data_IF_954664838618
#
_entry.id   IF_954664838618
#
_cell.length_a   1.000
_cell.length_b   1.000
_cell.length_c   1.000
_cell.angle_alpha   90.00
_cell.angle_beta   90.00
_cell.angle_gamma   90.00
#
_symmetry.space_group_name_H-M   'P 1'
#
loop_
_entity.id
_entity.type
_entity.pdbx_description
1 polymer ?
#
# COMPACT_ATOMS: atom_id res chain seq x y z
N UNK A 1 -18.70 -9.29 -17.73
CA UNK A 1 -17.78 -9.79 -18.71
C UNK A 1 -16.32 -8.59 -19.06
N UNK A 2 -17.29 -7.47 -19.35
CA UNK A 2 -16.56 -6.27 -20.31
C UNK A 2 -15.16 -5.86 -19.64
N UNK A 3 -15.02 -5.76 -17.98
CA UNK A 3 -13.48 -5.06 -17.17
C UNK A 3 -12.32 -5.93 -17.54
N UNK A 4 -12.59 -7.34 -18.26
CA UNK A 4 -11.60 -8.16 -18.29
C UNK A 4 -10.83 -7.71 -19.89
N UNK A 5 -11.83 -7.17 -20.53
CA UNK A 5 -11.19 -7.00 -22.27
C UNK A 5 -10.31 -5.50 -22.14
N UNK A 6 -11.03 -5.04 -21.11
CA UNK A 6 -10.31 -3.32 -21.22
C UNK A 6 -8.80 -3.50 -20.58
N UNK A 7 -8.78 -4.32 -19.45
CA UNK A 7 -7.42 -5.02 -19.06
C UNK A 7 -6.56 -5.43 -20.17
N UNK A 8 -6.72 -6.63 -20.72
CA UNK A 8 -6.15 -7.30 -22.13
C UNK A 8 -5.62 -6.14 -22.96
N UNK A 9 -6.73 -5.65 -23.19
CA UNK A 9 -6.57 -4.30 -24.49
C UNK A 9 -5.16 -3.20 -23.98
N UNK A 10 -5.51 -2.99 -22.60
CA UNK A 10 -4.70 -2.07 -21.94
C UNK A 10 -3.00 -2.26 -21.80
N UNK A 11 -3.51 -3.97 -21.31
CA UNK A 11 -1.55 -4.33 -21.61
C UNK A 11 -1.02 -4.87 -22.86
N UNK A 12 -1.48 -4.94 -23.74
CA UNK A 12 -1.18 -5.31 -25.29
C UNK A 12 -0.99 -3.90 -25.58
N UNK A 13 -1.63 -2.84 -25.36
CA UNK A 13 -1.25 -1.47 -26.26
C UNK A 13 0.05 -1.11 -25.20
N UNK A 14 0.44 -1.26 -23.62
CA UNK A 14 1.97 -1.10 -23.31
C UNK A 14 2.51 -1.69 -23.76
N UNK A 15 2.56 -2.84 -24.97
CA UNK A 15 3.29 -3.53 -25.72
C UNK A 15 4.13 -4.89 -24.86
N UNK A 16 3.01 -5.58 -24.09
CA UNK A 16 3.25 -6.76 -23.13
C UNK A 16 2.77 -8.02 -23.90
N UNK A 17 3.01 -8.96 -24.34
CA UNK A 17 2.65 -10.25 -24.76
C UNK A 17 1.46 -11.10 -24.08
N UNK A 18 0.82 -11.41 -24.21
CA UNK A 18 -0.26 -12.53 -23.79
C UNK A 18 0.59 -14.00 -24.35
N UNK A 19 0.42 -14.63 -22.96
CA UNK A 19 0.89 -16.27 -22.73
C UNK A 19 -0.51 -16.89 -22.97
N UNK A 20 -0.02 -18.29 -23.47
CA UNK A 20 -1.01 -19.54 -23.28
C UNK A 20 -0.94 -19.87 -21.90
N UNK A 21 -0.50 -19.48 -21.10
CA UNK A 21 -0.67 -19.77 -19.89
C UNK A 21 -1.78 -19.00 -18.57
N UNK A 22 -2.60 -19.60 -17.95
CA UNK A 22 -3.14 -18.61 -17.02
C UNK A 22 -3.03 -18.40 -15.62
N UNK A 23 -3.28 -17.34 -14.62
CA UNK A 23 -2.68 -17.68 -13.60
C UNK A 23 -3.25 -18.10 -12.49
N UNK A 24 -2.84 -19.19 -11.89
CA UNK A 24 -3.32 -20.20 -11.15
C UNK A 24 -4.10 -19.38 -9.55
N UNK A 25 -4.35 -18.20 -9.39
CA UNK A 25 -5.08 -17.74 -8.61
C UNK A 25 -6.12 -17.18 -8.97
N UNK A 26 -6.10 -16.17 -10.32
CA UNK A 26 -7.51 -15.86 -10.46
C UNK A 26 -7.87 -16.35 -11.50
N UNK A 27 -7.49 -17.38 -12.74
CA UNK A 27 -7.61 -18.13 -13.67
C UNK A 27 -7.37 -17.05 -15.31
N UNK A 28 -6.86 -15.99 -15.08
CA UNK A 28 -6.91 -14.89 -15.97
C UNK A 28 -5.49 -14.37 -16.56
N UNK A 29 -5.16 -14.83 -18.01
CA UNK A 29 -4.06 -15.14 -18.96
C UNK A 29 -2.73 -14.28 -18.45
N UNK A 30 -1.56 -14.77 -18.65
CA UNK A 30 -0.51 -14.11 -17.96
C UNK A 30 0.16 -13.60 -19.44
N UNK A 31 1.35 -12.25 -19.14
CA UNK A 31 1.39 -11.58 -19.58
C UNK A 31 3.04 -11.77 -19.39
N UNK A 32 4.05 -11.06 -20.42
CA UNK A 32 5.15 -10.91 -20.52
C UNK A 32 5.23 -9.31 -21.26
N UNK A 33 6.50 -9.13 -20.59
CA UNK A 33 6.96 -7.54 -20.95
C UNK A 33 8.36 -7.53 -20.59
N UNK A 34 9.51 -7.11 -21.48
CA UNK A 34 10.67 -7.32 -21.15
C UNK A 34 10.94 -8.35 -20.39
N UNK A 35 11.03 -9.42 -20.26
CA UNK A 35 11.23 -11.04 -20.58
C UNK A 35 10.64 -11.48 -19.04
N UNK A 36 9.39 -10.47 -18.34
CA UNK A 36 8.93 -10.54 -16.78
C UNK A 36 7.77 -10.97 -17.21
N UNK A 37 7.09 -12.20 -16.44
CA UNK A 37 6.11 -12.76 -16.63
C UNK A 37 5.17 -12.32 -15.77
N UNK A 38 3.96 -11.82 -15.46
CA UNK A 38 3.08 -11.57 -14.39
C UNK A 38 1.44 -11.39 -14.62
N UNK A 39 0.58 -11.35 -13.62
CA UNK A 39 -0.77 -11.66 -13.99
C UNK A 39 -1.01 -10.37 -13.90
N UNK A 40 -1.58 -9.46 -14.89
CA UNK A 40 -2.22 -8.24 -14.85
C UNK A 40 -3.70 -7.59 -13.57
N UNK A 41 -4.06 -8.85 -13.16
CA UNK A 41 -5.18 -8.37 -12.19
C UNK A 41 -4.61 -8.55 -10.74
N UNK A 42 -4.26 -9.61 -11.01
CA UNK A 42 -3.35 -10.25 -9.66
C UNK A 42 -2.12 -9.00 -9.07
N UNK A 43 -1.68 -8.83 -9.88
CA UNK A 43 -0.45 -7.57 -10.01
C UNK A 43 -0.56 -6.02 -10.20
N UNK A 44 -1.83 -5.73 -10.33
CA UNK A 44 -2.64 -4.67 -10.33
C UNK A 44 -3.09 -4.49 -9.03
N UNK A 45 -3.75 -5.75 -7.87
CA UNK A 45 -3.51 -5.14 -6.49
C UNK A 45 -2.21 -5.25 -5.88
N UNK A 46 -1.30 -5.58 -6.77
CA UNK A 46 0.23 -5.17 -6.16
C UNK A 46 0.62 -3.58 -6.22
N UNK A 47 0.76 -3.34 -7.52
CA UNK A 47 0.39 -1.77 -7.45
C UNK A 47 -0.36 -0.82 -7.04
N UNK A 48 -1.23 -1.44 -6.41
CA UNK A 48 -2.06 -0.29 -5.72
C UNK A 48 -2.04 -1.15 -4.25
N UNK A 49 -1.63 -2.31 -3.74
CA UNK A 49 -0.83 -3.12 -2.74
C UNK A 49 0.52 -2.61 -2.58
N UNK A 50 1.32 -2.22 -2.99
CA UNK A 50 2.77 -1.95 -2.99
C UNK A 50 2.64 -0.72 -2.25
N UNK A 51 1.90 -0.39 -1.40
CA UNK A 51 1.78 0.62 0.16
C UNK A 51 2.19 -0.50 1.06
N UNK A 52 2.22 -1.56 0.74
CA UNK A 52 2.05 -2.42 2.02
C UNK A 52 3.28 -3.76 2.02
N UNK A 53 4.16 -3.63 2.66
CA UNK A 53 5.48 -4.54 2.53
C UNK A 53 6.29 -4.88 1.53
N UNK A 54 7.08 -4.52 1.14
CA UNK A 54 8.70 -4.90 1.20
C UNK A 54 9.88 -3.78 1.57
N UNK A 55 10.54 -4.29 2.94
CA UNK A 55 12.03 -3.27 3.33
C UNK A 55 11.31 -1.63 3.45
N UNK A 56 10.87 -1.37 4.72
CA UNK A 56 11.12 0.09 4.93
C UNK A 56 12.31 0.72 5.24
N UNK A 57 12.40 1.36 3.92
CA UNK A 57 13.19 2.34 3.87
C UNK A 57 13.99 3.02 4.82
N UNK A 58 15.13 3.38 5.34
CA UNK A 58 15.55 4.40 6.40
C UNK A 58 14.40 5.71 7.02
N UNK A 59 13.69 5.79 5.88
CA UNK A 59 12.68 6.99 5.97
C UNK A 59 11.03 6.67 5.76
N UNK A 60 10.78 5.49 5.63
CA UNK A 60 9.82 4.59 5.73
C UNK A 60 8.94 4.67 7.17
N UNK A 61 9.41 4.39 8.16
CA UNK A 61 9.12 4.45 9.19
C UNK A 61 8.53 5.72 10.14
N UNK A 62 9.74 7.12 9.71
CA UNK A 62 9.42 8.52 9.96
C UNK A 62 8.11 8.63 9.35
N UNK A 63 8.24 7.97 7.72
CA UNK A 63 6.75 8.56 7.59
C UNK A 63 5.41 7.88 7.73
N UNK A 64 5.64 7.01 8.85
CA UNK A 64 4.52 6.34 9.69
C UNK A 64 4.17 6.89 10.59
N UNK A 65 5.58 7.36 11.47
CA UNK A 65 5.53 8.11 12.72
C UNK A 65 4.89 9.32 12.96
N UNK A 66 4.72 10.10 11.87
CA UNK A 66 4.53 11.70 11.35
C UNK A 66 3.22 11.09 11.11
N UNK A 67 2.61 10.32 10.29
CA UNK A 67 1.45 9.98 10.00
C UNK A 67 -0.06 9.53 11.58
N UNK A 68 0.66 8.94 12.02
CA UNK A 68 0.13 8.13 12.85
C UNK A 68 0.04 9.82 13.94
N UNK A 69 1.16 9.85 14.54
CA UNK A 69 1.25 11.66 15.50
C UNK A 69 0.41 12.92 14.91
N UNK A 70 -0.02 12.89 13.31
CA UNK A 70 -1.35 13.86 13.19
C UNK A 70 -2.84 13.05 13.31
N UNK A 71 -2.44 11.62 13.11
CA UNK A 71 -3.64 11.07 13.13
C UNK A 71 -4.24 11.54 14.66
N UNK A 72 -3.52 11.17 16.06
CA UNK A 72 -3.83 11.55 17.21
C UNK A 72 -3.78 12.87 17.72
N UNK A 73 -3.43 13.64 16.66
CA UNK A 73 -3.44 15.41 17.08
C UNK A 73 -5.14 15.76 16.79
N UNK A 74 -5.25 15.25 15.47
CA UNK A 74 -7.07 15.40 14.91
C UNK A 74 -7.69 14.11 16.03
N UNK A 75 -7.66 12.97 16.67
CA UNK A 75 -8.29 12.61 17.69
C UNK A 75 -8.44 13.43 18.90
N UNK A 76 -7.59 13.81 19.50
CA UNK A 76 -7.30 14.74 20.46
C UNK A 76 -8.23 16.35 20.14
N UNK A 77 -8.08 16.08 19.39
CA UNK A 77 -8.76 18.11 19.28
C UNK A 77 -10.71 17.82 19.39
N UNK A 78 -11.16 16.38 18.96
CA UNK A 78 -12.47 16.04 19.26
C UNK A 78 -12.32 15.58 20.88
N UNK A 79 -11.82 14.89 21.47
CA UNK A 79 -11.81 13.93 22.58
C UNK A 79 -11.93 14.89 23.76
N UNK A 80 -13.14 14.87 24.48
CA UNK A 80 -13.33 15.42 26.04
C UNK A 80 -13.08 14.66 27.09
N UNK A 81 -12.88 13.36 26.86
CA UNK A 81 -12.70 12.36 27.85
C UNK A 81 -10.98 12.64 28.46
N UNK A 82 -11.17 13.35 29.62
CA UNK A 82 -10.05 13.45 30.13
C UNK A 82 -8.61 12.18 30.38
N UNK A 83 -9.02 11.28 30.67
CA UNK A 83 -8.83 9.52 30.45
C UNK A 83 -8.09 9.15 29.17
N UNK A 84 -8.87 9.41 28.19
CA UNK A 84 -8.80 9.39 26.26
C UNK A 84 -7.31 10.03 26.10
N UNK A 85 -7.44 11.40 26.84
CA UNK A 85 -6.89 12.68 26.62
C UNK A 85 -5.72 12.46 27.09
N UNK A 86 -5.41 11.77 28.10
CA UNK A 86 -4.50 11.50 28.57
C UNK A 86 -3.32 10.01 28.07
N UNK A 87 -4.42 9.50 27.54
CA UNK A 87 -3.41 8.17 26.70
C UNK A 87 -3.15 8.59 25.14
N UNK A 88 -3.74 9.74 25.08
CA UNK A 88 -3.66 9.97 23.32
C UNK A 88 -2.66 10.70 23.63
N UNK A 89 -2.36 11.59 24.69
CA UNK A 89 -1.02 12.47 25.06
C UNK A 89 0.27 11.93 25.01
N UNK A 90 -0.40 10.45 25.93
CA UNK A 90 0.80 9.63 26.26
C UNK A 90 1.61 8.85 25.10
N UNK A 91 0.68 8.52 24.41
CA UNK A 91 1.13 7.60 22.88
C UNK A 91 1.60 8.61 22.20
N UNK A 92 1.54 9.95 21.74
CA UNK A 92 1.58 10.89 21.02
C UNK A 92 3.29 10.97 21.60
N UNK A 93 3.86 11.13 22.59
CA UNK A 93 5.03 11.30 22.94
C UNK A 93 6.19 9.97 23.25
N UNK A 94 5.44 9.04 23.29
CA UNK A 94 5.98 7.94 22.62
C UNK A 94 6.47 7.96 21.19
N UNK A 95 5.95 8.09 20.54
CA UNK A 95 5.75 8.33 19.41
C UNK A 95 6.89 9.49 18.71
N UNK A 96 6.84 10.69 19.52
CA UNK A 96 7.57 11.81 19.52
C UNK A 96 9.16 11.21 19.66
N UNK A 97 9.41 10.58 20.86
CA UNK A 97 10.70 10.14 21.19
C UNK A 97 11.21 9.08 20.37
N UNK A 98 10.21 7.78 19.44
CA UNK A 98 10.49 7.18 18.55
C UNK A 98 11.23 7.60 17.48
N UNK A 99 10.55 9.05 17.11
CA UNK A 99 11.01 9.57 15.77
C UNK A 99 12.48 10.41 16.03
N UNK A 100 12.45 11.06 17.94
CA UNK A 100 14.20 11.28 17.89
C UNK A 100 15.24 10.48 18.18
N UNK A 101 14.76 9.06 18.36
CA UNK A 101 16.06 8.01 18.36
C UNK A 101 16.26 7.60 17.15
N UNK A 102 17.62 8.94 16.56
CA UNK A 102 18.17 8.57 15.41
C UNK A 102 18.59 10.18 15.26
#
# INVERSE_FOLDING_TARGET
>A
MEKNIKVVSAELLKGAKMLSKHCKNCGFPLFEKNGVIYCPICSKNKEKEEKKFTSVPENGYKKIIDSKINYLFNKLKNEDDVHNIREICETILILMKLKSMR
#
